data_IF_111402488436
#
_entry.id   IF_111402488436
#
_cell.length_a   1.000
_cell.length_b   1.000
_cell.length_c   1.000
_cell.angle_alpha   90.00
_cell.angle_beta   90.00
_cell.angle_gamma   90.00
#
_symmetry.space_group_name_H-M   'P 1'
#
loop_
_entity.id
_entity.type
_entity.pdbx_description
1 polymer ?
#
# COMPACT_ATOMS: atom_id res chain seq x y z
N UNK A 1 14.46 9.96 7.68
CA UNK A 1 13.11 10.69 7.93
C UNK A 1 13.03 10.46 8.99
N UNK A 2 13.17 11.55 10.14
CA UNK A 2 13.02 11.60 11.12
C UNK A 2 11.51 11.60 12.21
N UNK A 3 11.29 10.39 12.41
CA UNK A 3 10.17 9.32 12.73
C UNK A 3 10.06 9.85 14.43
N UNK A 4 9.70 11.00 14.63
CA UNK A 4 9.52 11.68 15.92
C UNK A 4 8.31 10.95 16.09
N UNK A 5 8.65 10.42 17.43
CA UNK A 5 8.50 9.17 18.48
C UNK A 5 7.04 9.38 18.24
N UNK A 6 7.02 8.18 17.46
CA UNK A 6 5.45 7.37 17.10
C UNK A 6 4.79 7.10 17.68
N UNK A 7 3.88 8.32 18.97
CA UNK A 7 3.01 8.66 20.32
C UNK A 7 1.95 7.68 19.61
N UNK A 8 1.64 5.71 19.60
CA UNK A 8 0.71 5.11 19.48
C UNK A 8 -0.16 5.00 20.82
N UNK A 9 -1.06 5.83 21.11
CA UNK A 9 -2.51 5.65 22.22
C UNK A 9 -3.69 4.87 21.53
N UNK A 10 -4.26 4.66 22.48
CA UNK A 10 -5.33 3.78 22.20
C UNK A 10 -5.68 2.28 22.54
N UNK A 11 -6.39 1.85 21.87
CA UNK A 11 -7.19 0.37 21.58
C UNK A 11 -6.53 -0.28 20.55
N UNK A 12 -6.67 -1.48 20.85
CA UNK A 12 -5.45 -2.17 18.94
C UNK A 12 -6.15 -1.62 18.00
N UNK A 13 -7.38 -1.51 17.87
CA UNK A 13 -7.74 -1.07 16.29
C UNK A 13 -7.42 0.10 16.20
N UNK A 14 -7.51 1.41 17.08
CA UNK A 14 -6.78 2.67 16.78
C UNK A 14 -5.17 2.37 16.84
N UNK A 15 -4.69 1.81 17.72
CA UNK A 15 -3.31 1.33 17.17
C UNK A 15 -2.97 0.70 15.78
N UNK A 16 -3.83 0.42 15.00
CA UNK A 16 -3.73 -0.59 14.19
C UNK A 16 -3.77 0.48 12.34
N UNK A 17 -5.16 1.20 12.82
CA UNK A 17 -4.92 2.99 11.99
C UNK A 17 -3.76 3.93 12.04
N UNK A 18 -3.43 3.91 13.09
CA UNK A 18 -2.46 4.38 13.96
C UNK A 18 -1.38 3.99 12.98
N UNK A 19 -0.79 2.90 13.48
CA UNK A 19 0.67 2.75 12.36
C UNK A 19 0.29 2.76 10.69
N UNK A 20 -1.41 2.83 10.31
CA UNK A 20 -1.46 2.96 8.63
C UNK A 20 -1.26 4.38 8.25
N UNK A 21 -1.42 5.17 9.26
CA UNK A 21 -2.02 6.37 8.95
C UNK A 21 -0.29 7.78 8.86
N UNK A 22 0.45 6.93 10.25
CA UNK A 22 1.40 7.74 10.72
C UNK A 22 2.92 6.96 10.33
N UNK A 23 2.94 5.97 9.64
CA UNK A 23 4.22 4.94 9.51
C UNK A 23 4.10 4.31 8.00
N UNK A 24 3.29 4.04 7.80
CA UNK A 24 3.34 3.57 6.13
C UNK A 24 3.20 5.17 4.90
N UNK A 25 2.06 5.59 5.27
CA UNK A 25 1.95 6.99 4.50
C UNK A 25 3.32 7.77 4.81
N UNK A 26 4.09 8.54 6.09
CA UNK A 26 5.43 9.03 5.53
C UNK A 26 6.35 8.18 5.33
N UNK A 27 6.57 6.75 5.43
CA UNK A 27 7.55 6.18 4.75
C UNK A 27 7.75 6.43 3.06
N UNK A 28 6.44 6.23 2.57
CA UNK A 28 6.47 6.37 1.32
C UNK A 28 6.76 7.90 0.86
N UNK A 29 5.99 9.00 1.99
CA UNK A 29 6.14 10.37 1.17
C UNK A 29 7.89 10.29 1.17
N UNK A 30 8.48 10.18 2.26
CA UNK A 30 10.33 9.69 2.09
C UNK A 30 10.86 9.53 1.16
N UNK A 31 10.28 7.96 0.85
CA UNK A 31 10.84 7.59 -0.50
C UNK A 31 10.60 8.22 -1.50
N UNK A 32 9.28 8.97 -2.04
CA UNK A 32 8.64 9.27 -2.92
C UNK A 32 10.27 10.59 -3.39
N UNK A 33 10.59 11.33 -2.18
CA UNK A 33 11.65 12.45 -2.27
C UNK A 33 13.27 11.94 -2.71
N UNK A 34 13.38 10.99 -2.10
CA UNK A 34 14.85 10.52 -1.50
C UNK A 34 14.69 9.42 -2.75
N UNK A 35 14.31 8.61 -3.29
CA UNK A 35 13.97 7.49 -4.05
C UNK A 35 12.61 7.30 -4.73
N UNK A 36 12.40 7.75 -5.53
CA UNK A 36 11.03 7.54 -6.53
C UNK A 36 10.90 5.89 -6.59
N UNK A 37 11.60 5.58 -7.65
CA UNK A 37 11.40 4.02 -8.03
C UNK A 37 11.12 3.56 -6.57
N UNK A 38 11.99 3.34 -5.61
CA UNK A 38 12.20 2.51 -4.24
C UNK A 38 10.59 2.81 -3.81
N UNK A 39 10.08 3.98 -4.45
CA UNK A 39 8.79 4.49 -3.23
C UNK A 39 7.96 3.36 -4.11
N UNK A 40 7.95 3.72 -5.63
CA UNK A 40 7.18 2.56 -6.34
C UNK A 40 6.98 1.23 -5.51
N UNK A 41 8.05 0.75 -6.06
CA UNK A 41 8.26 -0.90 -5.41
C UNK A 41 7.76 -0.90 -4.02
N UNK A 42 7.88 -0.40 -2.77
CA UNK A 42 7.02 0.28 -1.58
C UNK A 42 5.81 0.00 -1.53
N UNK A 43 5.05 1.29 -2.50
CA UNK A 43 3.62 1.35 -2.69
C UNK A 43 3.06 -0.02 -3.09
N UNK A 44 3.41 -0.42 -3.71
CA UNK A 44 3.46 -1.99 -4.52
C UNK A 44 3.19 -3.54 -3.62
N UNK A 45 4.42 -3.43 -2.90
CA UNK A 45 4.52 -4.40 -2.02
C UNK A 45 3.82 -4.07 -0.56
N UNK A 46 3.32 -3.39 -0.02
CA UNK A 46 2.39 -2.54 1.12
C UNK A 46 1.08 -2.95 0.22
N UNK A 47 0.49 -2.77 -0.94
CA UNK A 47 -0.36 -3.07 -1.47
C UNK A 47 -0.95 -4.27 -1.44
N UNK A 48 0.27 -5.41 -1.66
CA UNK A 48 0.07 -7.04 -2.45
C UNK A 48 0.16 -7.42 -0.74
N UNK A 49 0.80 -6.84 0.35
CA UNK A 49 0.52 -7.49 1.65
C UNK A 49 -1.06 -7.36 2.32
N UNK A 50 -1.43 -6.12 2.00
CA UNK A 50 -2.69 -5.89 2.37
C UNK A 50 -3.92 -6.59 2.02
N UNK A 51 -3.78 -6.85 0.83
CA UNK A 51 -4.87 -7.35 -0.20
C UNK A 51 -4.59 -9.28 -0.13
N UNK A 52 -3.46 -9.65 0.36
CA UNK A 52 -3.06 -11.06 0.78
C UNK A 52 -3.90 -11.23 2.33
N UNK A 53 -3.91 -10.38 2.93
CA UNK A 53 -4.10 -10.27 4.50
C UNK A 53 -5.33 -10.22 4.35
N UNK A 54 -5.71 -9.28 3.88
CA UNK A 54 -7.69 -9.34 3.79
C UNK A 54 -7.79 -10.53 3.31
N UNK A 55 -7.53 -11.15 2.06
CA UNK A 55 -8.55 -12.86 1.29
C UNK A 55 -7.87 -13.38 2.53
N UNK A 56 -7.17 -13.51 3.58
CA UNK A 56 -7.02 -14.84 4.22
C UNK A 56 -7.81 -14.83 5.45
N UNK A 57 -8.15 -13.51 5.85
CA UNK A 57 -9.64 -13.19 7.01
C UNK A 57 -10.65 -13.61 6.11
N UNK A 58 -10.98 -13.80 5.05
CA UNK A 58 -12.44 -14.60 4.71
C UNK A 58 -12.74 -15.59 4.81
N UNK A 59 -13.84 -15.54 4.66
CA UNK A 59 -14.66 -17.65 5.04
C UNK A 59 -15.08 -17.89 3.56
N UNK A 60 -15.12 -16.54 2.36
CA UNK A 60 -15.88 -16.75 1.20
C UNK A 60 -14.78 -15.87 0.84
N UNK A 61 -13.43 -16.00 -0.11
CA UNK A 61 -12.98 -15.31 -1.17
C UNK A 61 -13.49 -14.74 -2.21
N UNK A 62 -14.30 -14.99 -2.49
CA UNK A 62 -15.10 -14.47 -4.21
C UNK A 62 -14.61 -13.01 -4.31
N UNK A 63 -15.00 -12.08 -3.22
CA UNK A 63 -15.63 -11.06 -3.23
C UNK A 63 -14.17 -10.14 -3.12
N UNK A 64 -13.00 -10.81 -2.40
CA UNK A 64 -11.35 -10.24 -2.62
C UNK A 64 -10.85 -10.21 -3.49
N UNK A 65 -11.18 -11.91 -4.25
CA UNK A 65 -10.56 -11.93 -6.09
C UNK A 65 -11.18 -11.12 -6.82
N UNK A 66 -12.53 -11.02 -7.00
CA UNK A 66 -13.07 -9.79 -7.71
C UNK A 66 -12.03 -8.42 -7.47
N UNK A 67 -11.84 -7.91 -5.80
CA UNK A 67 -11.66 -6.45 -5.81
C UNK A 67 -10.18 -6.62 -6.16
N UNK A 68 -9.65 -7.56 -6.25
CA UNK A 68 -7.94 -7.64 -6.45
C UNK A 68 -7.92 -8.39 -7.94
N UNK A 69 -8.47 -8.71 -8.86
CA UNK A 69 -8.34 -9.04 -9.94
C UNK A 69 -8.49 -7.67 -10.84
N UNK A 70 -9.18 -6.69 -10.44
CA UNK A 70 -9.71 -5.62 -11.11
C UNK A 70 -9.06 -4.76 -10.35
N UNK A 71 -7.97 -4.11 -9.70
CA UNK A 71 -7.00 -3.67 -8.70
C UNK A 71 -5.57 -4.01 -9.29
N UNK A 72 -5.32 -5.58 -9.85
CA UNK A 72 -4.37 -5.58 -10.82
C UNK A 72 -4.80 -5.19 -11.96
N UNK A 73 -5.52 -4.91 -13.09
CA UNK A 73 -5.82 -4.85 -13.97
C UNK A 73 -5.84 -3.37 -14.42
N UNK A 74 -6.18 -2.70 -13.13
CA UNK A 74 -5.90 -0.88 -13.25
C UNK A 74 -4.42 -0.96 -12.92
N UNK A 75 -3.51 -1.61 -11.86
CA UNK A 75 -2.24 -2.00 -11.88
C UNK A 75 -1.32 -1.58 -13.32
N UNK A 76 -1.98 -3.23 -14.05
CA UNK A 76 -1.12 -3.29 -14.92
C UNK A 76 -1.69 -1.85 -16.60
N UNK A 77 -2.27 -1.54 -16.55
CA UNK A 77 -2.77 -0.80 -17.14
C UNK A 77 -1.94 0.83 -17.26
N UNK A 78 -2.09 1.11 -16.06
CA UNK A 78 -1.37 2.42 -15.74
C UNK A 78 0.31 2.41 -15.92
N UNK A 79 0.94 0.90 -15.63
CA UNK A 79 2.02 0.59 -15.85
C UNK A 79 2.41 0.89 -17.46
N UNK A 80 1.31 0.12 -17.93
CA UNK A 80 1.01 0.20 -19.41
C UNK A 80 1.73 1.77 -19.98
N UNK A 81 0.54 2.43 -19.66
CA UNK A 81 0.11 4.27 -19.76
C UNK A 81 1.89 4.82 -19.72
N UNK A 82 2.66 4.31 -18.44
CA UNK A 82 3.55 5.33 -18.20
C UNK A 82 4.47 5.12 -18.84
N UNK A 83 4.95 3.50 -19.20
CA UNK A 83 5.73 3.31 -20.06
C UNK A 83 5.64 3.64 -21.53
N UNK A 84 4.36 4.24 -21.89
CA UNK A 84 4.09 4.58 -23.25
C UNK A 84 4.21 5.92 -23.35
N UNK A 85 4.32 6.80 -22.37
CA UNK A 85 5.08 8.50 -22.38
C UNK A 85 5.90 8.93 -22.40
N UNK A 86 7.02 8.02 -22.39
CA UNK A 86 8.42 8.01 -22.37
C UNK A 86 8.96 8.22 -23.54
N UNK A 87 8.51 8.06 -24.81
CA UNK A 87 8.72 8.05 -26.11
C UNK A 87 8.47 9.46 -26.92
#
# INVERSE_FOLDING_TARGET
>A
MDIKSLNLDGSVDEIAEQLFKQMIGPIFDHLAKTDPELAVEFGYCIAGNGIACYMNSLKDVSKAEKLIIDSTKSMAADIKRHRNKVC
#
